data_IF_278524312778
#
_entry.id   IF_278524312778
#
_cell.length_a   1.000
_cell.length_b   1.000
_cell.length_c   1.000
_cell.angle_alpha   90.00
_cell.angle_beta   90.00
_cell.angle_gamma   90.00
#
_symmetry.space_group_name_H-M   'P 1'
#
loop_
_entity.id
_entity.type
_entity.pdbx_description
1 polymer ?
#
# COMPACT_ATOMS: atom_id res chain seq x y z
N UNK A 1 20.56 16.06 -18.21
CA UNK A 1 20.60 17.02 -16.96
C UNK A 1 21.16 15.96 -15.99
N UNK A 2 22.03 15.86 -15.33
CA UNK A 2 22.61 15.20 -14.58
C UNK A 2 21.41 15.97 -13.12
N UNK A 3 20.42 14.46 -12.51
CA UNK A 3 19.89 14.05 -11.56
C UNK A 3 20.87 14.21 -10.32
N UNK A 4 20.40 15.45 -9.45
CA UNK A 4 21.36 15.45 -8.55
C UNK A 4 20.79 15.23 -7.32
N UNK A 5 21.38 13.80 -7.22
CA UNK A 5 21.17 12.82 -6.14
C UNK A 5 21.95 12.80 -5.28
N UNK A 6 21.75 14.15 -4.43
CA UNK A 6 22.11 14.51 -2.54
C UNK A 6 21.33 13.42 -2.27
N UNK A 7 22.14 12.59 -1.94
CA UNK A 7 21.79 11.33 -0.75
C UNK A 7 22.19 11.76 1.26
N UNK A 8 20.82 11.29 1.87
CA UNK A 8 21.69 11.40 3.41
C UNK A 8 21.38 9.86 3.69
N UNK A 9 22.87 9.73 3.87
CA UNK A 9 22.72 8.04 4.64
C UNK A 9 22.50 7.26 3.41
N UNK A 10 22.37 7.17 2.52
CA UNK A 10 21.62 6.33 0.98
C UNK A 10 20.21 6.44 0.88
N UNK A 11 19.73 7.29 1.63
CA UNK A 11 18.11 7.99 1.60
C UNK A 11 18.85 8.93 0.06
N UNK A 12 17.55 8.81 -0.77
CA UNK A 12 17.28 9.94 -1.64
C UNK A 12 16.59 10.97 -1.73
N UNK A 13 17.08 12.06 -1.47
CA UNK A 13 16.54 13.19 -0.93
C UNK A 13 15.29 13.69 -1.90
N UNK A 14 15.68 13.51 -3.11
CA UNK A 14 14.31 13.74 -4.31
C UNK A 14 13.43 12.82 -4.36
N UNK A 15 13.16 11.85 -3.25
CA UNK A 15 11.91 10.65 -2.95
C UNK A 15 11.39 10.69 -1.50
N UNK A 16 12.08 11.67 -0.59
CA UNK A 16 11.71 11.45 0.56
C UNK A 16 10.20 11.69 0.95
N UNK A 17 9.71 12.20 0.33
CA UNK A 17 8.03 12.62 0.50
C UNK A 17 7.29 11.17 0.17
N UNK A 18 7.94 10.31 -0.86
CA UNK A 18 7.52 9.00 -1.12
C UNK A 18 7.67 8.08 0.16
N UNK A 19 9.24 8.15 0.77
CA UNK A 19 9.28 6.85 1.89
C UNK A 19 8.11 7.71 2.83
N UNK A 20 7.78 9.14 3.25
CA UNK A 20 6.83 9.74 4.10
C UNK A 20 5.51 9.09 4.18
N UNK A 21 4.93 9.09 2.05
CA UNK A 21 3.81 8.72 2.42
C UNK A 21 3.88 7.02 2.15
N UNK A 22 5.16 6.50 2.01
CA UNK A 22 4.76 5.16 2.26
C UNK A 22 4.39 4.73 4.07
N UNK A 23 5.39 5.51 4.52
CA UNK A 23 5.54 5.44 5.88
C UNK A 23 3.94 5.45 6.65
N UNK A 24 2.70 6.46 6.36
CA UNK A 24 1.75 7.27 6.42
C UNK A 24 1.00 6.01 6.03
N UNK A 25 0.80 6.08 4.45
CA UNK A 25 -0.04 4.78 4.46
C UNK A 25 -0.13 3.83 4.77
N UNK A 26 0.93 2.66 5.31
CA UNK A 26 1.30 1.80 5.92
C UNK A 26 1.17 1.63 7.57
N UNK A 27 1.14 2.75 8.65
CA UNK A 27 0.40 3.12 9.67
C UNK A 27 -1.06 2.86 9.57
N UNK A 28 -1.69 3.05 8.32
CA UNK A 28 -3.62 3.09 7.90
C UNK A 28 -3.40 2.35 8.14
N UNK A 29 -2.93 1.20 7.14
CA UNK A 29 -2.63 -0.15 6.66
C UNK A 29 -2.80 -1.25 8.02
N UNK A 30 -1.63 -0.75 9.15
CA UNK A 30 -1.06 -1.81 9.89
C UNK A 30 -2.32 -2.19 11.20
N UNK A 31 -3.54 -1.19 10.73
CA UNK A 31 -4.37 -0.82 11.89
C UNK A 31 -5.16 -2.38 12.54
N UNK A 32 -5.15 -2.83 10.99
CA UNK A 32 -6.17 -3.97 11.05
C UNK A 32 -5.24 -5.36 11.50
N UNK A 33 -3.94 -5.39 11.47
CA UNK A 33 -3.49 -6.32 12.32
C UNK A 33 -3.00 -6.49 13.48
N UNK A 34 -3.58 -5.47 14.06
CA UNK A 34 -3.61 -5.19 15.37
C UNK A 34 -5.07 -5.86 16.37
N UNK A 35 -6.18 -6.08 15.55
CA UNK A 35 -7.33 -6.37 16.00
C UNK A 35 -8.38 -6.75 15.02
N UNK A 36 -7.99 -6.37 13.87
CA UNK A 36 -9.30 -7.18 13.17
C UNK A 36 -9.69 -8.30 12.99
N UNK A 37 -8.97 -9.40 13.34
CA UNK A 37 -9.13 -10.80 13.71
C UNK A 37 -10.02 -10.59 15.02
N UNK A 38 -9.98 -10.23 16.55
CA UNK A 38 -10.76 -10.33 17.78
C UNK A 38 -12.16 -9.59 16.83
N UNK A 39 -12.37 -8.13 16.00
CA UNK A 39 -13.66 -7.73 15.81
C UNK A 39 -14.50 -8.68 14.82
N UNK A 40 -13.67 -9.42 13.94
CA UNK A 40 -14.44 -10.16 12.92
C UNK A 40 -15.01 -11.42 14.22
N UNK A 41 -14.60 -12.03 15.09
CA UNK A 41 -14.74 -13.07 15.68
C UNK A 41 -15.96 -11.97 16.88
N UNK A 42 -15.89 -11.13 17.17
CA UNK A 42 -16.75 -10.39 18.14
C UNK A 42 -18.15 -9.86 16.98
N UNK A 43 -18.07 -10.25 15.89
CA UNK A 43 -19.25 -9.81 14.95
C UNK A 43 -20.06 -11.05 14.94
N UNK A 44 -19.67 -12.44 15.63
CA UNK A 44 -20.27 -13.25 16.04
C UNK A 44 -19.73 -14.64 14.73
N UNK A 45 -17.90 -14.44 14.03
CA UNK A 45 -17.56 -15.16 13.55
C UNK A 45 -16.38 -16.64 13.65
N UNK A 46 -16.85 -17.41 13.35
CA UNK A 46 -15.62 -18.35 13.87
C UNK A 46 -14.04 -17.77 13.64
N UNK A 47 -12.84 -18.34 14.22
CA UNK A 47 -11.81 -18.35 14.41
C UNK A 47 -11.17 -18.29 13.15
N UNK A 48 -11.58 -19.95 12.69
CA UNK A 48 -11.54 -20.21 10.99
C UNK A 48 -11.88 -19.62 9.86
N UNK A 49 -13.09 -18.79 9.97
CA UNK A 49 -13.33 -17.70 9.17
C UNK A 49 -12.82 -16.00 9.01
N UNK A 50 -12.36 -16.08 10.51
CA UNK A 50 -11.39 -14.57 10.93
C UNK A 50 -10.41 -14.83 9.68
N UNK A 51 -9.67 -16.32 10.57
CA UNK A 51 -8.39 -16.57 9.62
C UNK A 51 -7.93 -16.76 8.28
N UNK A 52 -9.58 -17.11 7.95
CA UNK A 52 -9.54 -17.31 6.30
C UNK A 52 -9.39 -15.85 5.67
N UNK A 53 -10.06 -14.82 5.90
CA UNK A 53 -10.47 -13.47 5.75
C UNK A 53 -9.07 -13.34 5.56
N UNK A 54 -7.97 -13.05 6.39
CA UNK A 54 -6.31 -13.30 6.49
C UNK A 54 -6.06 -13.39 5.02
N UNK A 55 -6.34 -15.02 4.73
CA UNK A 55 -5.71 -16.02 3.85
C UNK A 55 -5.71 -15.69 2.83
N UNK A 56 -7.04 -14.95 2.49
CA UNK A 56 -7.25 -14.91 0.71
C UNK A 56 -7.13 -13.27 0.98
N UNK A 57 -6.91 -12.22 1.75
CA UNK A 57 -6.06 -11.38 1.69
C UNK A 57 -4.59 -11.48 1.30
N UNK A 58 -4.30 -11.89 2.39
CA UNK A 58 -2.35 -12.66 1.42
C UNK A 58 -2.22 -13.03 0.47
N UNK A 59 -3.11 -13.97 -0.04
CA UNK A 59 -3.31 -14.55 -1.49
C UNK A 59 -3.39 -13.49 -2.42
N UNK A 60 -4.28 -12.81 -1.91
CA UNK A 60 -4.20 -11.65 -2.91
C UNK A 60 -3.55 -10.46 -3.19
N UNK A 61 -2.53 -10.12 -2.39
CA UNK A 61 -1.27 -9.64 -1.64
C UNK A 61 -0.40 -9.87 -2.66
N UNK A 62 0.01 -11.48 -2.42
CA UNK A 62 0.93 -12.02 -2.84
C UNK A 62 0.63 -12.46 -4.77
N UNK A 63 -0.46 -12.21 -5.05
CA UNK A 63 -0.64 -12.41 -6.42
C UNK A 63 -0.28 -10.58 -7.34
N UNK A 64 -1.25 -9.46 -6.57
CA UNK A 64 -0.87 -8.16 -6.43
C UNK A 64 0.83 -8.12 -6.35
N UNK A 65 1.61 -8.30 -5.25
CA UNK A 65 2.84 -8.17 -5.28
C UNK A 65 3.54 -8.40 -6.75
N UNK A 66 3.56 -9.66 -7.39
CA UNK A 66 4.15 -10.14 -8.36
C UNK A 66 3.61 -9.68 -10.04
N UNK A 67 2.24 -9.06 -10.18
CA UNK A 67 1.48 -8.23 -11.23
C UNK A 67 2.09 -6.73 -11.31
N UNK A 68 1.97 -6.19 -9.75
CA UNK A 68 2.35 -4.44 -9.59
C UNK A 68 3.50 -4.21 -10.53
N UNK A 69 4.68 -5.12 -10.34
CA UNK A 69 6.46 -4.57 -11.08
C UNK A 69 5.68 -4.66 -12.72
N UNK A 70 5.20 -5.43 -13.16
CA UNK A 70 4.66 -5.61 -14.67
C UNK A 70 3.84 -4.66 -14.90
N UNK A 71 2.94 -4.29 -13.97
CA UNK A 71 1.99 -3.18 -14.52
C UNK A 71 2.78 -1.81 -14.39
N UNK A 72 3.29 -1.16 -13.29
CA UNK A 72 4.07 -0.37 -13.12
C UNK A 72 5.03 0.31 -14.12
N UNK A 73 5.97 -0.80 -15.23
CA UNK A 73 6.76 -0.97 -16.46
C UNK A 73 5.67 -0.40 -17.54
N UNK A 74 4.66 -1.10 -17.47
CA UNK A 74 3.55 -1.08 -18.72
C UNK A 74 2.97 0.69 -18.51
N UNK A 75 2.34 0.65 -17.81
CA UNK A 75 1.30 2.32 -16.99
C UNK A 75 2.10 3.32 -16.75
N UNK A 76 3.30 3.19 -16.21
CA UNK A 76 4.38 3.73 -15.07
C UNK A 76 3.76 3.12 -13.75
N UNK A 77 4.70 3.35 -12.87
CA UNK A 77 4.59 3.37 -11.37
C UNK A 77 3.55 4.59 -10.75
N UNK A 78 3.69 5.58 -11.45
CA UNK A 78 2.24 7.14 -10.53
C UNK A 78 0.93 6.58 -11.27
N UNK A 79 0.63 6.00 -12.33
CA UNK A 79 -0.44 5.46 -12.78
C UNK A 79 -1.01 4.04 -11.68
N UNK A 80 0.06 3.95 -11.64
CA UNK A 80 -0.12 1.84 -10.90
C UNK A 80 -0.23 2.52 -9.56
N UNK A 81 0.47 3.37 -8.99
CA UNK A 81 -0.06 3.79 -7.77
C UNK A 81 -1.48 3.97 -7.42
N UNK A 82 -1.99 5.27 -8.45
CA UNK A 82 -2.94 5.65 -8.10
C UNK A 82 -4.09 4.62 -7.94
N UNK A 83 -4.29 3.81 -9.44
CA UNK A 83 -5.15 2.64 -9.24
C UNK A 83 -5.16 1.59 -8.06
N UNK A 84 -3.96 1.73 -7.44
CA UNK A 84 -3.79 0.40 -6.14
C UNK A 84 -4.20 1.76 -5.36
N UNK A 85 -4.16 3.05 -4.92
CA UNK A 85 -4.67 3.79 -3.94
C UNK A 85 -5.83 3.50 -4.05
N UNK A 86 -6.93 4.09 -5.30
CA UNK A 86 -8.18 4.35 -5.86
C UNK A 86 -9.28 3.02 -5.22
N UNK A 87 -8.52 1.89 -5.44
CA UNK A 87 -9.07 0.44 -5.27
C UNK A 87 -9.17 0.46 -3.81
N UNK A 88 -7.80 0.69 -3.40
CA UNK A 88 -8.18 0.11 -1.56
C UNK A 88 -8.65 0.83 -1.04
N UNK A 89 -8.96 2.47 -1.39
CA UNK A 89 -9.98 3.26 -0.64
C UNK A 89 -11.69 2.89 -0.79
N UNK A 90 -11.45 2.65 -2.20
CA UNK A 90 -12.83 2.03 -2.55
C UNK A 90 -13.34 0.88 -1.78
N UNK A 91 -12.77 -0.28 -1.69
CA UNK A 91 -12.99 -1.18 -0.95
C UNK A 91 -12.65 -1.51 0.16
N UNK A 92 -12.16 -0.68 0.52
CA UNK A 92 -11.86 -0.41 2.45
C UNK A 92 -13.48 0.12 2.86
N UNK A 93 -13.57 1.19 2.28
CA UNK A 93 -14.88 1.75 2.37
C UNK A 93 -16.32 1.05 2.28
N UNK A 94 -16.35 -0.18 1.24
CA UNK A 94 -17.27 -0.78 1.02
C UNK A 94 -17.31 -1.94 2.15
N UNK A 95 -15.60 -2.42 2.46
CA UNK A 95 -15.71 -3.59 3.51
C UNK A 95 -16.70 -3.05 5.27
N UNK A 96 -16.02 -1.62 5.52
CA UNK A 96 -16.60 -1.40 6.55
C UNK A 96 -17.95 -0.99 6.76
N UNK A 97 -18.65 -0.53 5.20
CA UNK A 97 -20.14 -0.75 5.62
C UNK A 97 -20.87 -1.57 5.10
N UNK A 98 -20.70 -2.28 4.31
CA UNK A 98 -21.41 -3.36 3.78
C UNK A 98 -20.67 -4.85 4.58
N UNK A 99 -19.51 -4.85 4.64
CA UNK A 99 -18.62 -6.31 5.03
C UNK A 99 -19.06 -6.36 6.57
N UNK A 100 -18.16 -5.56 7.73
CA UNK A 100 -18.14 -5.09 8.85
C UNK A 100 -19.33 -4.56 9.69
N UNK A 101 -20.01 -3.62 8.93
CA UNK A 101 -21.04 -3.34 9.93
C UNK A 101 -22.51 -3.72 9.51
N UNK A 102 -22.63 -4.30 8.36
CA UNK A 102 -23.76 -5.65 8.72
C UNK A 102 -23.10 -7.04 9.23
N UNK A 103 -22.11 -6.75 9.24
CA UNK A 103 -21.79 -8.59 9.80
C UNK A 103 -22.25 -9.43 8.61
N UNK A 104 -21.59 -9.35 7.03
CA UNK A 104 -22.04 -9.73 6.04
C UNK A 104 -20.58 -10.23 5.89
N UNK A 105 -20.47 -11.89 6.01
CA UNK A 105 -19.24 -12.79 5.81
C UNK A 105 -18.70 -12.86 4.30
N UNK A 106 -19.63 -13.17 3.39
CA UNK A 106 -19.49 -12.93 2.03
C UNK A 106 -18.17 -11.40 1.75
N UNK A 107 -19.28 -10.61 2.01
CA UNK A 107 -19.33 -9.09 1.96
C UNK A 107 -17.70 -8.62 2.39
N UNK A 108 -17.29 -9.66 3.79
CA UNK A 108 -16.23 -9.09 3.85
C UNK A 108 -14.78 -10.11 3.21
N UNK A 109 -14.96 -10.98 3.12
CA UNK A 109 -14.05 -11.56 2.11
C UNK A 109 -13.95 -10.99 0.56
N UNK A 110 -15.02 -10.59 0.37
CA UNK A 110 -15.02 -9.99 -1.54
C UNK A 110 -14.43 -8.71 -0.99
N UNK A 111 -14.59 -7.65 -0.37
CA UNK A 111 -14.21 -6.33 0.04
C UNK A 111 -12.76 -6.01 0.04
N UNK A 112 -12.59 -7.35 1.52
CA UNK A 112 -11.36 -7.29 2.18
C UNK A 112 -9.96 -8.25 0.95
N UNK A 113 -10.78 -9.37 0.10
CA UNK A 113 -9.51 -9.91 -0.53
C UNK A 113 -9.50 -9.15 -1.82
N UNK A 114 -9.93 -8.14 -2.74
CA UNK A 114 -10.26 -7.03 -3.55
C UNK A 114 -9.01 -6.14 -2.71
N UNK A 115 -9.36 -6.04 -1.57
CA UNK A 115 -8.00 -4.63 -0.97
C UNK A 115 -6.97 -5.22 -0.80
N UNK A 116 -6.84 -6.46 -0.79
CA UNK A 116 -5.28 -7.01 -0.31
C UNK A 116 -4.47 -7.40 -1.96
N UNK A 117 -5.24 -7.24 -3.06
CA UNK A 117 -4.87 -6.81 -4.23
C UNK A 117 -4.62 -5.41 -4.24
N UNK A 118 -5.19 -4.46 -3.78
CA UNK A 118 -5.17 -3.23 -3.86
C UNK A 118 -3.71 -2.28 -3.41
N UNK A 119 -3.46 -2.50 -2.20
CA UNK A 119 -1.76 -2.72 -1.44
C UNK A 119 -0.85 -2.47 -2.35
N UNK A 120 -0.99 -3.66 -2.68
CA UNK A 120 0.67 -3.74 -3.43
C UNK A 120 0.83 -2.96 -4.43
N UNK A 121 -0.27 -2.81 -5.51
CA UNK A 121 -0.06 -1.93 -6.58
C UNK A 121 0.36 -0.26 -6.01
N UNK A 122 -0.15 -0.16 -4.84
CA UNK A 122 0.26 0.87 -4.52
C UNK A 122 1.47 1.16 -4.19
N UNK A 123 2.31 0.26 -3.07
CA UNK A 123 3.65 -0.14 -2.83
C UNK A 123 4.80 -0.10 -3.48
N UNK A 124 4.42 -1.46 -4.07
CA UNK A 124 5.48 -2.02 -5.48
C UNK A 124 5.76 -0.88 -6.45
N UNK A 125 4.96 -0.36 -6.44
CA UNK A 125 5.12 1.19 -7.76
C UNK A 125 6.06 1.79 -6.97
N UNK A 126 5.98 2.01 -5.79
CA UNK A 126 6.85 3.08 -5.53
C UNK A 126 8.64 2.77 -5.73
N UNK A 127 8.54 1.52 -5.23
CA UNK A 127 10.14 0.16 -5.70
C UNK A 127 10.44 0.34 -6.92
N UNK A 128 9.65 0.37 -7.65
CA UNK A 128 9.77 0.41 -9.19
C UNK A 128 10.39 1.82 -9.24
N UNK A 129 9.75 2.83 -9.06
CA UNK A 129 10.20 4.49 -8.97
C UNK A 129 11.30 4.49 -8.02
N UNK A 130 11.67 3.88 -7.48
CA UNK A 130 13.22 4.14 -6.43
C UNK A 130 14.55 3.39 -7.70
N UNK A 131 13.97 2.05 -8.29
CA UNK A 131 14.78 1.81 -8.78
C UNK A 131 15.09 2.59 -10.12
N UNK A 132 14.26 3.29 -10.68
CA UNK A 132 14.70 3.88 -12.11
C UNK A 132 15.80 5.31 -11.46
N UNK A 133 15.27 5.99 -10.29
CA UNK A 133 15.59 7.11 -9.99
C UNK A 133 16.83 7.45 -9.20
N UNK A 134 17.63 5.99 -8.75
CA UNK A 134 18.26 5.74 -7.69
C UNK A 134 19.51 5.04 -8.82
N UNK A 135 21.04 5.22 -8.61
CA UNK A 135 22.00 4.81 -9.32
C UNK A 135 21.95 3.17 -8.41
N UNK A 136 22.80 2.33 -9.08
CA UNK A 136 22.31 1.25 -9.16
C UNK A 136 23.65 0.93 -7.93
N UNK A 137 24.62 1.86 -7.50
CA UNK A 137 25.07 1.64 -6.58
C UNK A 137 24.78 2.03 -4.81
N UNK A 138 23.62 3.30 -5.32
CA UNK A 138 22.57 3.80 -4.05
C UNK A 138 21.41 2.63 -3.84
N UNK A 139 21.13 1.64 -4.93
CA UNK A 139 19.46 1.15 -5.26
C UNK A 139 19.31 0.23 -3.59
N UNK A 140 20.23 -0.67 -2.83
CA UNK A 140 20.32 -1.23 -2.14
C UNK A 140 19.73 -0.88 -1.13
N UNK A 141 20.53 0.63 -0.66
CA UNK A 141 20.40 1.43 0.57
C UNK A 141 18.73 2.01 0.25
N UNK A 142 18.76 2.33 -0.53
CA UNK A 142 17.34 3.11 -0.90
C UNK A 142 16.00 1.99 -0.61
N UNK A 143 16.44 0.38 -0.79
CA UNK A 143 15.32 0.23 -0.84
C UNK A 143 15.46 -0.29 1.43
N UNK A 144 16.57 -0.65 1.79
CA UNK A 144 16.78 -0.67 2.55
C UNK A 144 15.59 0.32 3.68
N UNK A 145 15.81 1.70 3.33
CA UNK A 145 15.12 2.82 4.05
C UNK A 145 13.47 2.72 3.57
N UNK A 146 12.91 2.11 2.05
CA UNK A 146 11.75 2.04 2.15
C UNK A 146 11.09 0.85 3.01
N UNK A 147 12.33 -0.18 3.31
CA UNK A 147 11.68 -1.51 4.24
C UNK A 147 11.69 -1.24 5.12
N UNK A 148 12.76 -0.12 5.91
CA UNK A 148 12.93 0.75 7.24
C UNK A 148 11.06 1.06 7.67
N UNK A 149 10.88 2.34 6.57
CA UNK A 149 10.09 3.09 6.84
C UNK A 149 8.59 2.22 6.65
N UNK A 150 8.15 1.20 5.60
CA UNK A 150 7.46 0.43 5.35
C UNK A 150 6.94 -0.20 6.91
N UNK A 151 8.33 -0.95 7.29
CA UNK A 151 8.04 -1.93 8.78
C UNK A 151 7.88 -0.49 10.06
N UNK A 152 8.37 0.48 10.21
CA UNK A 152 8.02 1.38 11.42
C UNK A 152 6.34 1.91 10.93
N UNK A 153 5.77 2.04 10.03
CA UNK A 153 4.26 2.28 9.42
C UNK A 153 3.35 1.12 9.92
N UNK A 154 3.80 0.40 9.31
CA UNK A 154 3.05 -1.25 9.91
C UNK A 154 2.98 -1.67 11.09
N UNK A 155 4.47 -1.74 11.36
CA UNK A 155 4.87 -2.84 12.88
C UNK A 155 4.35 -1.74 14.10
N UNK A 156 5.27 -0.58 13.80
CA UNK A 156 5.00 0.36 15.28
C UNK A 156 3.65 1.15 15.41
N UNK A 157 3.79 2.02 14.00
CA UNK A 157 2.30 2.92 14.18
C UNK A 157 1.44 2.11 13.89
N UNK A 158 1.26 1.31 13.33
CA UNK A 158 -0.08 0.47 12.99
C UNK A 158 -0.30 -0.32 14.05
N UNK A 159 0.44 -0.84 15.16
CA UNK A 159 -0.22 -2.01 16.54
C UNK A 159 -0.46 -0.86 17.25
N UNK A 160 0.71 0.72 17.41
CA UNK A 160 0.34 1.61 18.57
C UNK A 160 -0.96 2.03 18.42
N UNK A 161 -1.00 3.13 17.45
CA UNK A 161 -1.87 4.05 17.61
C UNK A 161 -3.66 3.35 17.85
N UNK A 162 -3.68 2.72 17.25
CA UNK A 162 -4.87 1.33 17.96
C UNK A 162 -5.07 1.20 19.29
N UNK A 163 -4.35 1.22 19.74
CA UNK A 163 -4.29 1.09 21.98
C UNK A 163 -4.82 2.58 22.36
N UNK A 164 -4.74 3.38 21.38
CA UNK A 164 -5.53 4.34 22.05
C UNK A 164 -6.78 4.80 21.46
N UNK A 165 -6.60 4.23 20.02
CA UNK A 165 -7.82 4.75 19.10
C UNK A 165 -9.41 3.70 19.68
N UNK A 166 -9.12 2.23 19.77
CA UNK A 166 -9.96 1.79 20.25
C UNK A 166 -10.94 2.14 21.12
N UNK A 167 -10.21 2.55 22.71
CA UNK A 167 -11.25 2.64 23.49
C UNK A 167 -12.10 3.86 23.75
N UNK A 168 -11.44 4.71 22.50
CA UNK A 168 -11.88 6.62 22.52
C UNK A 168 -13.23 6.23 21.42
N UNK A 169 -12.92 5.96 20.56
CA UNK A 169 -13.68 5.82 19.24
C UNK A 169 -14.18 4.57 18.70
N UNK A 170 -13.94 3.17 19.17
CA UNK A 170 -14.18 1.55 19.47
C UNK A 170 -13.27 1.16 17.77
N UNK A 171 -13.72 -0.22 18.04
CA UNK A 171 -12.46 -0.83 16.30
C UNK A 171 -13.23 -0.32 15.31
N UNK A 172 -14.34 -0.09 15.29
CA UNK A 172 -14.51 0.61 13.90
C UNK A 172 -14.64 1.91 13.64
N UNK A 173 -14.35 2.57 14.25
CA UNK A 173 -14.28 4.54 14.15
C UNK A 173 -12.32 3.66 14.11
N UNK A 174 -12.12 3.03 14.89
CA UNK A 174 -10.55 3.11 14.57
C UNK A 174 -9.83 2.49 13.03
N UNK A 175 -10.82 1.92 12.36
CA UNK A 175 -10.87 1.78 11.09
C UNK A 175 -11.19 2.23 10.15
N UNK A 176 -11.99 3.67 10.26
CA UNK A 176 -12.26 4.82 9.56
C UNK A 176 -10.94 5.98 9.79
N UNK A 177 -10.45 5.74 11.23
CA UNK A 177 -9.09 6.50 10.94
C UNK A 177 -8.16 5.85 10.24
N UNK A 178 -7.81 4.90 10.17
CA UNK A 178 -7.15 4.28 8.77
C UNK A 178 -7.18 4.68 7.73
N UNK A 179 -8.38 4.75 6.90
CA UNK A 179 -8.59 5.06 5.97
C UNK A 179 -7.73 6.46 5.79
N UNK A 180 -8.11 7.28 6.62
CA UNK A 180 -7.81 8.55 6.49
C UNK A 180 -6.20 8.98 6.50
N UNK A 181 -5.38 7.99 7.08
CA UNK A 181 -3.97 7.94 6.86
C UNK A 181 -3.67 7.16 5.69
N UNK A 182 -4.53 6.51 5.19
CA UNK A 182 -4.25 6.00 3.56
C UNK A 182 -3.92 6.92 2.74
N UNK A 183 -5.83 7.84 2.98
CA UNK A 183 -5.97 8.56 2.11
C UNK A 183 -4.83 9.76 1.98
N UNK A 184 -4.13 9.95 3.36
CA UNK A 184 -3.31 11.07 3.24
C UNK A 184 -2.08 10.55 2.93
N UNK A 185 -1.43 9.80 3.27
CA UNK A 185 -0.48 8.79 2.60
C UNK A 185 -0.24 8.79 1.15
N UNK A 186 -1.53 8.11 0.33
CA UNK A 186 -1.85 8.20 -1.17
C UNK A 186 -1.81 9.54 -1.54
N UNK A 187 -2.40 10.83 -1.08
CA UNK A 187 -2.25 12.10 -1.80
C UNK A 187 -0.82 12.62 -1.34
N UNK A 188 -0.45 12.14 -0.41
CA UNK A 188 1.46 12.89 -0.23
C UNK A 188 2.27 12.41 -1.50
N UNK A 189 1.72 10.90 -1.44
CA UNK A 189 2.70 10.30 -3.17
C UNK A 189 2.54 10.49 -3.89
N UNK A 190 0.82 10.62 -4.25
CA UNK A 190 0.72 11.68 -6.17
C UNK A 190 0.82 12.74 -6.20
N UNK A 191 0.84 13.35 -5.38
CA UNK A 191 1.42 14.98 -5.27
C UNK A 191 3.00 15.37 -5.28
N UNK A 192 3.65 14.75 -4.46
CA UNK A 192 5.42 14.32 -4.67
C UNK A 192 5.88 13.91 -5.40
N UNK A 193 4.98 12.46 -6.16
CA UNK A 193 5.86 12.10 -7.39
C UNK A 193 5.48 12.04 -8.85
N UNK A 194 4.56 12.93 -8.75
CA UNK A 194 3.88 13.46 -9.93
C UNK A 194 5.27 13.41 -11.09
N UNK A 195 6.22 14.51 -10.60
CA UNK A 195 7.71 14.88 -11.02
C UNK A 195 8.73 13.95 -11.59
N UNK A 196 8.31 12.52 -10.92
CA UNK A 196 9.27 11.62 -11.40
C UNK A 196 9.50 11.25 -12.45
N UNK A 197 10.79 11.19 -13.02
CA UNK A 197 10.91 10.39 -14.41
C UNK A 197 10.60 8.87 -14.51
N UNK A 198 9.63 8.87 -15.46
CA UNK A 198 9.57 7.50 -16.21
C UNK A 198 10.52 6.94 -16.84
N UNK A 199 11.15 5.64 -16.98
CA UNK A 199 12.07 5.24 -17.94
C UNK A 199 11.49 5.56 -18.85
N UNK A 200 12.96 6.63 -20.28
CA UNK A 200 12.66 7.30 -21.42
C UNK A 200 12.00 5.88 -22.52
N UNK A 201 12.76 4.37 -22.36
CA UNK A 201 12.87 3.39 -23.22
C UNK A 201 11.38 3.00 -23.14
N UNK A 202 10.42 2.97 -22.03
CA UNK A 202 9.13 2.35 -22.08
C UNK A 202 8.23 3.28 -22.56
N UNK A 203 8.56 4.61 -22.48
CA UNK A 203 7.08 5.41 -23.51
C UNK A 203 7.58 5.78 -25.17
N UNK A 204 8.33 4.80 -25.51
CA UNK A 204 8.20 4.82 -26.88
C UNK A 204 7.83 3.56 -27.53
N UNK A 205 7.32 2.60 -26.26
CA UNK A 205 7.01 1.25 -26.81
C UNK A 205 5.66 1.38 -26.79
N UNK A 206 4.81 0.60 -27.57
CA UNK A 206 3.26 -0.12 -28.08
C UNK A 206 3.14 -0.79 -26.79
N UNK A 207 1.92 -0.89 -26.43
CA UNK A 207 1.34 -2.21 -24.91
C UNK A 207 1.93 -3.37 -25.56
N UNK A 208 1.96 -3.58 -27.06
CA UNK A 208 2.17 -4.99 -27.01
C UNK A 208 3.58 -5.66 -27.33
N UNK A 209 4.89 -4.18 -27.52
CA UNK A 209 6.22 -4.47 -27.38
C UNK A 209 6.64 -4.85 -26.29
N UNK A 210 6.06 -3.69 -25.11
CA UNK A 210 6.11 -3.91 -23.61
C UNK A 210 5.88 -5.49 -22.70
N UNK A 211 4.88 -5.95 -23.62
CA UNK A 211 4.29 -7.12 -23.35
C UNK A 211 5.29 -8.28 -23.23
N UNK A 212 6.07 -7.94 -24.44
CA UNK A 212 6.89 -8.71 -25.69
C UNK A 212 8.42 -9.30 -24.69
N UNK A 213 8.61 -7.85 -23.82
CA UNK A 213 10.23 -8.00 -23.44
C UNK A 213 10.26 -8.59 -22.19
N UNK A 214 8.61 -8.21 -21.44
CA UNK A 214 8.22 -8.85 -19.92
C UNK A 214 8.63 -10.64 -19.95
#
# INVERSE_FOLDING_TARGET
>A
MSVNNKQWYGLPLNLIWGYVAIAVFMTGEGFELAFLSHYIKALGFTPAQASFAFTLYGLAAALSAWVSGVVAEIITPQKTMLIGFVLWCVFHVLFLIFGLGHANYPLILLFYGIRGFAYPLFLYSFIVAIVHNVKSDGASSALGWFWAVYSVGIGVFGSYIPSFTIPHIGELGTLWLALVFCITGGIIALVSLRHIQTPRHMQNLTTREKFAEL
#
